data_IF_842494357629
#
_entry.id   IF_842494357629
#
_cell.length_a   1.000
_cell.length_b   1.000
_cell.length_c   1.000
_cell.angle_alpha   90.00
_cell.angle_beta   90.00
_cell.angle_gamma   90.00
#
_symmetry.space_group_name_H-M   'P 1'
#
loop_
_entity.id
_entity.type
_entity.pdbx_description
1 polymer ?
#
# COMPACT_ATOMS: atom_id res chain seq x y z
N UNK A 1 8.18 25.07 11.25
CA UNK A 1 8.86 24.38 10.66
C UNK A 1 9.87 23.56 11.68
N UNK A 2 10.02 22.06 11.57
CA UNK A 2 10.89 21.46 12.37
C UNK A 2 12.26 21.85 12.58
N UNK A 3 13.36 21.41 13.03
CA UNK A 3 14.87 21.76 13.04
C UNK A 3 15.19 20.88 12.58
N UNK A 4 16.54 20.83 12.13
CA UNK A 4 17.22 19.93 10.83
C UNK A 4 17.08 18.99 12.09
N UNK A 5 18.00 18.45 13.32
CA UNK A 5 17.51 17.37 14.29
C UNK A 5 16.53 16.76 14.40
N UNK A 6 15.39 17.52 13.78
CA UNK A 6 14.39 16.34 14.38
C UNK A 6 13.74 16.27 13.08
N UNK A 7 13.99 16.94 11.80
CA UNK A 7 13.58 16.01 10.46
C UNK A 7 14.48 14.89 10.32
N UNK A 8 15.51 14.90 10.58
CA UNK A 8 16.54 13.35 10.44
C UNK A 8 15.86 12.20 11.21
N UNK A 9 15.55 12.82 12.73
CA UNK A 9 14.97 11.72 13.41
C UNK A 9 13.94 10.84 13.09
N UNK A 10 13.19 11.89 12.43
CA UNK A 10 11.35 11.61 12.31
C UNK A 10 11.27 10.63 11.26
N UNK A 11 12.44 10.33 10.07
CA UNK A 11 12.22 8.79 9.73
C UNK A 11 12.86 8.28 10.66
N UNK A 12 13.88 8.30 11.46
CA UNK A 12 14.13 6.94 11.84
C UNK A 12 13.54 6.35 13.17
N UNK A 13 12.57 7.46 14.05
CA UNK A 13 11.56 7.12 14.80
C UNK A 13 10.05 6.03 14.31
N UNK A 14 9.97 6.91 13.38
CA UNK A 14 8.73 5.76 12.32
C UNK A 14 9.57 4.76 12.23
N UNK A 15 10.41 4.26 11.13
CA UNK A 15 10.47 3.58 10.75
C UNK A 15 11.25 2.45 11.90
N UNK A 16 11.73 2.78 12.95
CA UNK A 16 12.16 2.36 14.43
C UNK A 16 10.93 1.17 14.79
N UNK A 17 9.65 2.24 14.72
CA UNK A 17 8.17 1.60 15.09
C UNK A 17 7.88 0.19 14.29
N UNK A 18 8.21 0.54 12.95
CA UNK A 18 8.27 -0.87 11.91
C UNK A 18 9.33 -1.68 12.24
N UNK A 19 10.15 -1.85 12.73
CA UNK A 19 11.62 -2.92 13.45
C UNK A 19 12.62 -2.45 12.10
N UNK A 20 12.94 -1.35 11.52
CA UNK A 20 12.99 -0.78 10.23
C UNK A 20 14.00 -0.14 9.69
N UNK A 21 15.95 -0.33 10.03
CA UNK A 21 16.47 0.87 10.23
C UNK A 21 17.11 0.71 8.32
N UNK A 22 17.04 2.42 8.34
CA UNK A 22 16.98 3.15 7.44
C UNK A 22 18.70 3.02 6.58
N UNK A 23 18.83 2.98 5.16
CA UNK A 23 19.92 3.74 4.47
C UNK A 23 19.69 5.68 4.82
N UNK A 24 21.09 5.75 4.24
CA UNK A 24 21.36 7.17 4.26
C UNK A 24 19.88 7.90 3.59
N UNK A 25 20.34 6.88 2.18
CA UNK A 25 18.74 7.58 0.43
C UNK A 25 17.89 7.28 1.16
N UNK A 26 17.37 6.26 2.19
CA UNK A 26 15.96 6.11 2.29
C UNK A 26 15.38 7.35 3.59
N UNK A 27 16.39 7.68 4.50
CA UNK A 27 16.24 8.89 5.23
C UNK A 27 15.62 9.70 4.48
N UNK A 28 17.14 10.41 3.51
CA UNK A 28 16.34 11.45 2.69
C UNK A 28 15.04 11.57 2.32
N UNK A 29 15.04 10.32 1.48
CA UNK A 29 13.33 9.91 0.89
C UNK A 29 12.51 10.37 1.67
N UNK A 30 12.65 10.33 2.91
CA UNK A 30 11.79 9.78 3.47
C UNK A 30 11.11 11.30 4.54
N UNK A 31 11.96 12.34 4.58
CA UNK A 31 12.08 13.08 5.01
C UNK A 31 10.15 13.72 5.06
N UNK A 32 10.56 14.61 5.65
CA UNK A 32 8.81 15.13 6.10
C UNK A 32 8.51 16.65 5.37
N UNK A 33 7.78 16.83 4.79
CA UNK A 33 7.60 18.23 3.99
C UNK A 33 8.03 19.62 5.15
N UNK A 34 7.60 19.44 6.02
CA UNK A 34 7.46 20.38 7.46
C UNK A 34 9.07 20.58 7.67
N UNK A 35 10.01 20.17 7.25
CA UNK A 35 11.32 20.16 7.36
C UNK A 35 12.30 21.21 6.52
N UNK A 36 13.14 21.43 7.23
CA UNK A 36 13.98 22.04 6.09
C UNK A 36 14.62 21.96 4.82
N UNK A 37 14.97 22.75 4.24
CA UNK A 37 16.00 22.42 2.89
C UNK A 37 17.14 21.73 3.16
N UNK A 38 17.46 20.49 2.67
CA UNK A 38 18.34 19.38 2.90
C UNK A 38 18.78 19.38 1.70
N UNK A 39 20.17 19.17 1.27
CA UNK A 39 20.87 17.64 0.42
C UNK A 39 21.01 16.60 0.87
N UNK A 40 21.25 15.89 -0.07
CA UNK A 40 21.53 14.28 0.45
C UNK A 40 22.61 14.04 1.13
N UNK A 41 23.97 15.47 0.65
CA UNK A 41 25.09 15.44 1.85
C UNK A 41 24.93 15.76 3.04
N UNK A 42 23.78 17.13 2.60
CA UNK A 42 23.51 18.02 4.50
C UNK A 42 23.02 16.43 5.28
N UNK A 43 22.11 15.55 4.57
CA UNK A 43 21.27 14.59 5.56
C UNK A 43 22.93 13.45 6.25
N UNK A 44 23.70 13.64 5.41
CA UNK A 44 24.72 12.41 5.44
C UNK A 44 25.45 13.24 6.73
N UNK A 45 25.63 14.33 6.72
CA UNK A 45 26.56 15.33 7.44
C UNK A 45 26.37 15.18 9.03
N UNK A 46 24.29 15.72 8.83
CA UNK A 46 23.83 15.33 9.98
C UNK A 46 23.47 14.21 10.90
N UNK A 47 23.76 13.09 9.70
CA UNK A 47 23.58 11.77 10.72
C UNK A 47 24.98 11.31 11.32
N UNK A 48 25.92 12.15 11.19
CA UNK A 48 26.87 11.62 12.00
C UNK A 48 26.88 12.65 13.45
N UNK A 49 26.32 13.47 13.00
CA UNK A 49 26.39 14.70 14.16
C UNK A 49 25.55 14.28 15.54
N UNK A 50 24.58 13.88 15.32
CA UNK A 50 23.37 13.48 15.43
C UNK A 50 23.46 12.23 17.21
N UNK A 51 23.40 12.78 18.04
CA UNK A 51 23.82 11.94 19.17
C UNK A 51 22.36 10.62 19.02
N UNK A 52 22.46 9.54 19.50
CA UNK A 52 21.35 8.07 19.82
C UNK A 52 21.28 7.58 18.35
N UNK A 53 22.02 7.85 17.63
CA UNK A 53 21.73 7.32 16.38
C UNK A 53 23.04 6.02 15.59
N UNK A 54 22.74 5.20 16.06
CA UNK A 54 24.11 4.42 15.63
C UNK A 54 24.03 3.87 14.08
N UNK A 55 25.08 3.61 13.52
CA UNK A 55 25.53 3.18 12.05
C UNK A 55 26.34 1.88 11.85
N UNK A 56 25.37 1.19 11.00
CA UNK A 56 26.37 -0.17 10.81
C UNK A 56 25.94 -0.69 9.80
N UNK A 57 27.07 -1.14 8.66
CA UNK A 57 26.58 -2.23 7.39
C UNK A 57 25.91 -0.77 6.72
N UNK A 58 26.28 0.29 6.54
CA UNK A 58 25.71 1.47 5.59
C UNK A 58 23.94 1.91 5.94
N UNK A 59 23.75 0.99 7.15
CA UNK A 59 22.24 1.43 7.75
C UNK A 59 22.23 1.88 9.01
N UNK A 60 20.96 2.68 9.63
CA UNK A 60 21.00 4.11 10.54
C UNK A 60 20.17 3.63 11.23
N UNK A 61 19.88 3.81 12.83
CA UNK A 61 18.42 3.00 13.91
C UNK A 61 19.00 3.40 14.65
N UNK A 62 18.25 4.10 15.49
CA UNK A 62 18.14 4.64 17.34
C UNK A 62 19.07 3.44 17.94
N UNK A 63 20.37 3.85 18.60
CA UNK A 63 21.15 3.58 19.87
C UNK A 63 20.59 2.33 20.10
N UNK A 64 21.18 1.21 20.65
CA UNK A 64 20.31 0.04 20.98
C UNK A 64 20.13 -0.72 20.42
N UNK A 65 19.77 -0.46 18.97
CA UNK A 65 18.50 -1.75 18.07
C UNK A 65 19.65 -2.19 17.15
N UNK A 66 20.75 -2.35 17.54
CA UNK A 66 21.55 -3.10 16.16
C UNK A 66 21.11 -4.76 16.23
N UNK A 67 19.82 -5.57 16.81
CA UNK A 67 19.21 -6.63 16.21
C UNK A 67 18.84 -6.30 15.10
N UNK A 68 18.22 -5.23 14.41
CA UNK A 68 17.21 -4.32 13.24
C UNK A 68 18.36 -5.20 12.53
N UNK A 69 19.56 -4.79 12.05
CA UNK A 69 20.09 -5.02 10.99
C UNK A 69 20.28 -6.45 10.30
N UNK A 70 20.10 -7.55 11.29
CA UNK A 70 20.19 -9.15 11.13
C UNK A 70 18.65 -9.27 10.61
N UNK A 71 17.60 -8.39 11.09
CA UNK A 71 16.11 -8.68 10.97
C UNK A 71 16.20 -7.67 9.31
N UNK A 72 16.44 -6.92 8.85
CA UNK A 72 16.18 -6.33 8.20
C UNK A 72 16.94 -6.91 6.53
N UNK A 73 18.17 -8.13 6.95
CA UNK A 73 18.72 -8.87 5.82
C UNK A 73 17.45 -10.12 5.49
N UNK A 74 17.24 -10.24 6.63
CA UNK A 74 16.33 -11.45 6.64
C UNK A 74 15.34 -10.92 6.14
N UNK A 75 14.14 -10.00 6.38
CA UNK A 75 12.96 -9.33 5.92
C UNK A 75 13.38 -9.07 4.54
N UNK A 76 14.68 -8.67 3.37
CA UNK A 76 14.66 -8.37 2.72
C UNK A 76 14.50 -9.76 1.65
N UNK A 77 15.47 -10.77 2.09
CA UNK A 77 15.57 -12.07 1.32
C UNK A 77 13.68 -12.54 1.48
N UNK A 78 12.67 -12.44 2.59
CA UNK A 78 11.75 -12.70 2.49
C UNK A 78 11.04 -12.14 1.55
N UNK A 79 11.23 -10.84 1.39
CA UNK A 79 10.53 -9.68 0.15
C UNK A 79 10.65 -10.17 -1.25
N UNK A 80 11.85 -10.77 -1.61
CA UNK A 80 11.92 -10.62 -3.10
C UNK A 80 12.08 -11.87 -3.26
N UNK A 81 12.02 -13.49 -2.27
CA UNK A 81 10.68 -14.03 -2.47
C UNK A 81 9.41 -14.23 -2.95
N UNK A 82 8.59 -13.41 -1.77
CA UNK A 82 7.53 -12.94 -1.84
C UNK A 82 6.75 -12.13 -3.11
N UNK A 83 8.14 -11.13 -3.72
CA UNK A 83 7.53 -10.36 -5.15
C UNK A 83 7.80 -11.10 -6.41
N UNK A 84 8.42 -12.83 -6.19
CA UNK A 84 8.80 -13.54 -7.18
C UNK A 84 7.41 -14.22 -7.04
N UNK A 85 6.75 -14.40 -6.08
CA UNK A 85 5.45 -15.44 -6.07
C UNK A 85 4.24 -14.14 -6.52
N UNK A 86 4.51 -13.33 -6.05
CA UNK A 86 3.22 -12.00 -5.95
C UNK A 86 2.96 -12.14 -7.40
N UNK A 87 4.44 -11.92 -8.28
CA UNK A 87 4.37 -11.69 -9.82
C UNK A 87 3.49 -12.78 -10.59
N UNK A 88 3.98 -14.35 -10.09
CA UNK A 88 3.16 -15.44 -10.42
C UNK A 88 2.13 -14.82 -10.26
N UNK A 89 1.50 -14.59 -9.18
CA UNK A 89 -0.12 -14.67 -9.18
C UNK A 89 -0.87 -13.30 -10.22
N UNK A 90 0.14 -12.40 -9.83
CA UNK A 90 -0.20 -11.03 -10.25
C UNK A 90 -0.97 -11.27 -12.09
N UNK A 91 -0.05 -12.13 -12.95
CA UNK A 91 -0.17 -12.61 -13.99
C UNK A 91 -1.34 -13.32 -13.90
N UNK A 92 -2.01 -13.51 -13.48
CA UNK A 92 -3.44 -14.27 -13.58
C UNK A 92 -4.68 -13.30 -13.10
N UNK A 93 -4.32 -12.74 -12.44
CA UNK A 93 -5.04 -11.46 -12.10
C UNK A 93 -5.78 -10.58 -13.27
N UNK A 94 -4.85 -10.81 -14.40
CA UNK A 94 -5.33 -10.06 -15.36
C UNK A 94 -6.04 -10.72 -16.48
N UNK A 95 -6.69 -12.09 -15.66
CA UNK A 95 -7.93 -12.50 -16.38
C UNK A 95 -9.09 -11.98 -15.74
N UNK A 96 -9.31 -11.13 -14.82
CA UNK A 96 -10.20 -10.44 -14.54
C UNK A 96 -11.03 -9.49 -15.56
N UNK A 97 -12.34 -9.50 -15.63
CA UNK A 97 -13.07 -8.90 -16.28
C UNK A 97 -13.19 -7.39 -15.56
N UNK A 98 -12.93 -5.97 -16.26
CA UNK A 98 -12.77 -4.79 -15.82
C UNK A 98 -11.51 -4.25 -14.90
N UNK A 99 -10.93 -5.07 -14.46
CA UNK A 99 -9.55 -4.81 -14.54
C UNK A 99 -8.97 -3.94 -15.31
N UNK A 100 -8.25 -2.84 -14.24
CA UNK A 100 -7.28 -1.92 -14.83
C UNK A 100 -6.29 -1.77 -14.69
N UNK A 101 -6.07 -1.52 -13.25
CA UNK A 101 -4.88 -1.52 -12.44
C UNK A 101 -4.27 -2.58 -10.97
N UNK A 102 -3.25 -2.86 -11.07
CA UNK A 102 -2.60 -3.56 -9.62
C UNK A 102 -1.71 -3.09 -9.08
N UNK A 103 -1.58 -2.77 -8.19
CA UNK A 103 -0.27 -2.25 -7.41
C UNK A 103 -0.07 -2.72 -5.98
N UNK A 104 1.02 -3.12 -5.47
CA UNK A 104 0.76 -3.54 -4.12
C UNK A 104 1.69 -2.57 -3.46
N UNK A 105 1.02 -2.23 -1.93
CA UNK A 105 0.92 -1.54 -0.72
C UNK A 105 2.26 -2.53 0.38
N UNK A 106 1.76 -1.94 1.67
CA UNK A 106 2.44 -2.52 2.34
C UNK A 106 3.66 -2.93 2.83
N UNK A 107 3.71 -3.69 3.63
CA UNK A 107 5.38 -4.27 4.21
C UNK A 107 6.07 -4.93 3.17
N UNK A 108 5.41 -5.16 2.30
CA UNK A 108 6.41 -5.62 0.81
C UNK A 108 7.05 -4.89 -0.25
N UNK A 109 6.24 -3.05 -0.30
CA UNK A 109 6.67 -2.15 -0.85
C UNK A 109 7.60 -1.70 -0.12
N UNK A 110 8.03 -2.08 1.27
CA UNK A 110 9.05 -1.46 2.25
C UNK A 110 9.88 -2.53 2.26
N UNK A 111 10.40 -3.56 1.50
CA UNK A 111 10.80 -5.02 1.80
C UNK A 111 11.31 -5.54 3.36
N UNK A 112 10.16 -5.01 4.51
CA UNK A 112 10.01 -5.06 5.23
C UNK A 112 9.07 -6.18 5.72
N UNK A 113 8.77 -7.11 5.14
CA UNK A 113 7.96 -8.01 5.17
C UNK A 113 7.80 -9.39 5.89
N UNK A 114 7.10 -9.78 6.91
CA UNK A 114 7.49 -10.62 7.74
C UNK A 114 7.21 -12.47 6.96
N UNK A 115 7.58 -13.56 7.46
CA UNK A 115 7.32 -14.93 6.73
C UNK A 115 5.42 -14.79 7.00
N UNK A 116 4.92 -14.33 7.54
CA UNK A 116 3.64 -14.88 7.67
C UNK A 116 2.77 -13.61 6.87
N UNK A 117 3.44 -12.45 6.57
CA UNK A 117 2.98 -11.52 6.16
C UNK A 117 2.02 -11.95 4.24
N UNK A 118 0.95 -11.11 4.33
CA UNK A 118 -0.11 -11.27 2.87
C UNK A 118 0.59 -10.38 1.58
N UNK A 119 -0.12 -9.90 0.93
CA UNK A 119 -0.13 -9.48 -0.28
C UNK A 119 -1.28 -8.26 -0.03
N UNK A 120 -0.84 -6.84 0.61
CA UNK A 120 -2.03 -6.48 0.52
C UNK A 120 -1.65 -5.47 -1.53
N UNK A 121 -2.81 -5.47 -1.97
CA UNK A 121 -2.92 -4.73 -2.98
C UNK A 121 -3.98 -3.95 -2.88
N UNK A 122 -3.67 -2.73 -4.09
CA UNK A 122 -4.91 -1.77 -4.74
C UNK A 122 -5.26 -2.02 -6.11
N UNK A 123 -6.15 -2.07 -6.37
CA UNK A 123 -6.70 -2.68 -7.57
C UNK A 123 -7.94 -1.65 -7.95
N UNK A 124 -7.71 -1.24 -9.41
CA UNK A 124 -8.16 -0.24 -9.90
C UNK A 124 -9.42 -1.18 -10.71
N UNK A 125 -10.81 -0.96 -10.68
CA UNK A 125 -11.77 -1.59 -11.38
C UNK A 125 -12.05 -0.40 -12.85
N UNK A 126 -13.33 -1.27 -13.55
CA UNK A 126 -13.88 -0.14 -14.38
C UNK A 126 -15.22 0.15 -13.94
N UNK A 127 -15.45 1.50 -13.65
CA UNK A 127 -16.73 2.06 -13.81
C UNK A 127 -17.91 1.09 -13.78
N UNK A 128 -18.69 1.29 -12.53
CA UNK A 128 -19.83 0.86 -12.72
C UNK A 128 -19.59 -0.66 -12.38
N UNK A 129 -18.59 -1.10 -12.17
CA UNK A 129 -18.06 -2.62 -12.38
C UNK A 129 -17.40 -3.61 -11.06
N UNK A 130 -17.49 -2.23 -9.78
CA UNK A 130 -16.89 -2.61 -8.79
C UNK A 130 -17.15 -3.86 -8.05
N UNK A 131 -18.68 -4.07 -7.87
CA UNK A 131 -19.24 -4.89 -7.13
C UNK A 131 -18.75 -6.07 -7.69
N UNK A 132 -19.07 -6.48 -8.91
CA UNK A 132 -18.99 -7.85 -9.83
C UNK A 132 -17.69 -7.80 -10.15
N UNK A 133 -16.72 -6.76 -10.38
CA UNK A 133 -15.38 -7.01 -10.74
C UNK A 133 -14.78 -8.07 -9.33
N UNK A 134 -15.13 -6.68 -8.04
CA UNK A 134 -14.55 -7.72 -7.00
C UNK A 134 -14.97 -9.15 -6.50
N UNK A 135 -16.18 -9.48 -7.03
CA UNK A 135 -16.73 -10.82 -6.63
C UNK A 135 -15.89 -11.51 -7.58
N UNK A 136 -15.78 -11.37 -9.04
CA UNK A 136 -14.71 -12.04 -9.84
C UNK A 136 -12.93 -12.16 -9.51
N UNK A 137 -12.78 -11.42 -8.77
CA UNK A 137 -11.57 -11.39 -8.46
C UNK A 137 -11.45 -12.32 -6.95
N UNK A 138 -12.29 -11.87 -6.28
CA UNK A 138 -12.08 -12.90 -5.15
C UNK A 138 -12.67 -14.19 -5.44
N UNK A 139 -13.61 -14.58 -6.11
CA UNK A 139 -13.66 -15.97 -6.65
C UNK A 139 -12.04 -16.15 -7.30
N UNK A 140 -11.84 -15.80 -8.35
CA UNK A 140 -10.83 -16.23 -8.86
C UNK A 140 -9.15 -16.34 -7.97
N UNK A 141 -8.91 -15.74 -7.04
CA UNK A 141 -8.26 -15.51 -6.03
C UNK A 141 -8.06 -16.99 -5.14
N UNK A 142 -9.52 -16.56 -5.03
CA UNK A 142 -10.17 -18.33 -4.24
C UNK A 142 -9.87 -19.50 -4.77
N UNK A 143 -10.35 -19.55 -5.86
CA UNK A 143 -10.20 -20.67 -6.77
C UNK A 143 -8.50 -21.19 -7.05
N UNK A 144 -7.51 -20.19 -6.62
CA UNK A 144 -6.47 -20.30 -6.43
C UNK A 144 -5.98 -20.45 -5.28
N UNK A 145 -6.33 -20.58 -4.34
CA UNK A 145 -6.33 -21.24 -3.10
C UNK A 145 -5.61 -19.99 -2.30
N UNK A 146 -5.27 -18.69 -2.90
CA UNK A 146 -4.89 -17.01 -2.54
C UNK A 146 -5.57 -16.72 -1.79
N UNK A 147 -6.66 -16.66 -1.60
CA UNK A 147 -7.07 -15.95 -0.49
C UNK A 147 -7.04 -15.41 0.82
N UNK A 148 -6.65 -14.57 1.18
CA UNK A 148 -6.86 -14.38 2.50
C UNK A 148 -8.34 -14.46 3.28
N UNK A 149 -7.70 -15.66 4.33
CA UNK A 149 -9.15 -16.32 5.24
C UNK A 149 -8.79 -16.59 6.37
N UNK A 150 -9.52 -15.63 7.75
CA UNK A 150 -9.04 -16.17 9.25
C UNK A 150 -7.78 -16.35 9.43
N UNK A 151 -7.10 -17.64 9.65
CA UNK A 151 -5.76 -17.77 10.09
C UNK A 151 -4.81 -17.73 8.71
N UNK A 152 -5.26 -17.80 8.01
CA UNK A 152 -5.02 -18.15 6.85
C UNK A 152 -3.85 -16.75 5.79
N UNK A 153 -3.13 -15.91 6.19
CA UNK A 153 -2.45 -14.97 5.86
C UNK A 153 -1.42 -14.90 5.08
N UNK A 154 -0.48 -16.12 5.34
CA UNK A 154 0.79 -16.46 4.51
C UNK A 154 0.66 -16.38 3.28
N UNK A 155 1.46 -15.48 3.01
CA UNK A 155 1.62 -15.37 1.18
C UNK A 155 0.29 -15.54 0.46
N UNK A 156 -0.66 -14.73 1.10
CA UNK A 156 -2.06 -14.55 0.34
C UNK A 156 -2.54 -13.29 -0.06
N UNK A 157 -3.33 -13.22 -0.96
CA UNK A 157 -3.96 -11.86 -1.40
C UNK A 157 -4.83 -10.87 -0.25
N UNK A 158 -4.69 -9.93 0.16
CA UNK A 158 -5.55 -8.99 0.95
C UNK A 158 -6.64 -8.53 -0.50
N UNK A 159 -7.87 -8.38 -0.15
CA UNK A 159 -8.39 -7.41 -1.44
C UNK A 159 -9.49 -6.58 -0.43
N UNK A 160 -8.24 -5.53 -0.12
CA UNK A 160 -8.83 -4.65 1.07
C UNK A 160 -8.95 -3.34 0.58
N UNK A 161 -8.88 -3.38 -0.69
CA UNK A 161 -8.68 -1.87 -1.49
C UNK A 161 -8.60 -2.06 -2.84
N UNK A 162 -9.97 -1.57 -3.19
CA UNK A 162 -10.80 -0.98 -4.27
C UNK A 162 -10.78 0.30 -4.96
N UNK A 163 -10.81 0.71 -5.84
CA UNK A 163 -10.97 1.95 -6.62
C UNK A 163 -11.88 1.95 -8.05
N UNK A 164 -12.36 2.95 -8.47
CA UNK A 164 -12.37 3.09 -10.13
C UNK A 164 -11.72 3.88 -10.84
N UNK A 165 -11.64 3.57 -12.00
CA UNK A 165 -10.84 4.37 -12.68
C UNK A 165 -11.12 5.46 -13.10
N UNK A 166 -12.45 6.25 -12.57
CA UNK A 166 -13.23 7.29 -12.41
C UNK A 166 -12.50 8.21 -11.70
N UNK A 167 -12.26 7.70 -10.01
CA UNK A 167 -12.25 8.33 -9.10
C UNK A 167 -10.82 7.15 -7.99
N UNK A 168 -9.88 7.49 -8.91
CA UNK A 168 -8.30 6.95 -8.21
C UNK A 168 -7.46 7.92 -6.93
N UNK A 169 -8.16 8.87 -6.64
CA UNK A 169 -7.77 9.93 -5.22
C UNK A 169 -7.66 8.76 -3.86
N UNK A 170 -7.10 8.95 -2.84
CA UNK A 170 -7.48 8.70 -1.55
C UNK A 170 -7.56 10.07 -0.82
N UNK A 171 -9.16 10.05 -0.54
CA UNK A 171 -9.34 10.92 0.15
C UNK A 171 -9.17 11.01 1.39
N UNK A 172 -9.82 11.55 2.32
CA UNK A 172 -9.44 11.62 3.61
C UNK A 172 -10.60 10.62 4.50
N UNK A 173 -11.84 11.32 3.68
CA UNK A 173 -12.46 10.01 4.05
C UNK A 173 -12.60 8.58 3.61
N UNK A 174 -11.22 8.33 2.97
CA UNK A 174 -11.21 6.81 2.87
C UNK A 174 -10.09 6.69 3.55
N UNK A 175 -9.15 7.37 3.96
CA UNK A 175 -7.82 7.27 4.94
C UNK A 175 -7.82 8.73 5.48
N UNK A 176 -7.33 9.08 6.64
CA UNK A 176 -6.50 10.05 6.89
C UNK A 176 -5.48 10.20 6.43
N UNK A 177 -5.23 11.72 5.78
CA UNK A 177 -4.23 12.06 5.24
C UNK A 177 -3.17 12.28 6.24
N UNK A 178 -2.76 11.43 6.59
CA UNK A 178 -1.45 11.87 7.62
C UNK A 178 -0.06 11.07 6.92
N UNK A 179 1.06 11.40 7.92
CA UNK A 179 2.23 10.83 7.67
C UNK A 179 2.55 9.45 7.48
N UNK A 180 1.67 8.62 8.00
CA UNK A 180 1.64 7.31 7.53
C UNK A 180 1.33 6.77 6.15
N UNK A 181 0.05 7.10 5.96
CA UNK A 181 -0.81 7.45 4.79
C UNK A 181 -0.03 7.85 3.54
N UNK A 182 0.54 8.71 3.89
CA UNK A 182 1.62 9.42 3.20
C UNK A 182 2.76 8.29 2.96
N UNK A 183 3.66 8.13 3.64
CA UNK A 183 4.75 6.95 3.39
C UNK A 183 4.36 5.87 3.07
N UNK A 184 2.73 5.08 2.95
CA UNK A 184 2.17 3.38 2.42
C UNK A 184 2.11 3.88 1.09
N UNK A 185 1.25 5.30 0.96
CA UNK A 185 1.17 5.60 -0.80
C UNK A 185 2.03 5.63 -1.62
N UNK A 186 3.26 6.42 -1.07
CA UNK A 186 4.57 7.51 -1.41
C UNK A 186 5.14 5.83 -2.18
N UNK A 187 5.59 4.54 -0.84
CA UNK A 187 6.01 3.48 -1.73
C UNK A 187 4.66 2.12 -2.58
N UNK A 188 3.63 3.02 -3.12
CA UNK A 188 2.80 1.92 -3.74
C UNK A 188 3.63 1.42 -5.04
N UNK A 189 3.90 0.45 -5.32
CA UNK A 189 4.77 -0.10 -6.41
C UNK A 189 3.48 -0.30 -7.55
N UNK A 190 3.64 -0.41 -8.39
CA UNK A 190 2.70 -0.82 -9.80
C UNK A 190 2.79 -1.96 -10.34
N UNK A 191 2.00 -3.28 -10.19
CA UNK A 191 2.39 -4.71 -10.48
C UNK A 191 1.90 -4.76 -11.86
N UNK A 192 0.67 -4.40 -12.43
CA UNK A 192 -0.13 -4.67 -13.64
C UNK A 192 -0.72 -2.94 -14.16
N UNK A 193 -0.79 -3.05 -15.29
CA UNK A 193 -1.07 -2.10 -15.48
C UNK A 193 -2.42 -2.57 -17.24
N UNK A 194 -3.22 -2.31 -17.07
CA UNK A 194 -3.78 -2.95 -18.50
C UNK A 194 -4.65 -1.79 -19.23
N UNK A 195 -4.76 -0.29 -18.30
CA UNK A 195 -5.12 0.99 -19.01
C UNK A 195 -3.97 1.28 -18.92
N UNK A 196 -3.00 1.90 -20.49
CA UNK A 196 -1.89 3.03 -20.01
C UNK A 196 -2.05 4.50 -19.85
N UNK A 197 -1.16 4.57 -18.77
CA UNK A 197 -1.85 6.11 -18.26
C UNK A 197 -2.45 5.93 -16.68
N UNK A 198 -3.11 5.16 -16.62
CA UNK A 198 -3.66 4.97 -14.94
C UNK A 198 -3.02 5.15 -13.68
N UNK A 199 -1.70 4.79 -13.73
CA UNK A 199 -0.86 4.65 -12.68
C UNK A 199 -0.81 6.13 -12.52
N UNK A 200 -0.04 6.94 -13.89
CA UNK A 200 0.17 8.34 -14.18
C UNK A 200 -0.83 8.94 -13.40
N UNK A 201 -2.33 8.60 -14.03
CA UNK A 201 -3.31 9.25 -13.37
C UNK A 201 -3.26 9.43 -11.58
N UNK A 202 -3.02 7.97 -11.04
CA UNK A 202 -3.21 7.61 -9.66
C UNK A 202 -1.98 8.59 -9.37
N UNK A 203 -0.86 8.63 -9.29
CA UNK A 203 -0.41 9.21 -8.79
C UNK A 203 0.04 11.16 -8.96
N UNK A 204 -0.84 11.39 -10.61
CA UNK A 204 -1.08 12.83 -10.13
C UNK A 204 -2.23 13.38 -9.20
N UNK A 205 -3.25 12.50 -8.93
CA UNK A 205 -4.75 12.88 -8.49
C UNK A 205 -4.31 12.58 -7.20
N UNK A 206 -2.79 12.48 -6.48
CA UNK A 206 -2.84 11.81 -5.30
C UNK A 206 -1.51 12.86 -4.88
N UNK A 207 -1.05 14.10 -5.34
CA UNK A 207 -0.04 14.72 -5.23
C UNK A 207 -0.41 15.37 -3.80
N UNK A 208 -1.38 15.41 -2.87
CA UNK A 208 -1.52 15.73 -1.44
C UNK A 208 -0.10 14.93 -0.55
N UNK A 209 0.15 13.94 -1.38
CA UNK A 209 1.90 13.04 -0.29
C UNK A 209 2.59 13.93 0.06
N UNK A 210 2.75 15.00 -1.18
CA UNK A 210 3.98 16.03 -1.12
C UNK A 210 3.55 17.29 0.05
N UNK A 211 2.30 16.92 0.62
CA UNK A 211 2.03 17.68 1.77
C UNK A 211 2.95 17.01 2.74
N UNK A 212 2.90 16.30 2.61
CA UNK A 212 3.57 15.00 4.18
C UNK A 212 5.52 15.01 3.79
N UNK A 213 5.44 14.85 2.29
CA UNK A 213 6.67 14.04 2.00
C UNK A 213 7.79 15.11 1.21
N UNK A 214 8.58 15.67 1.68
CA UNK A 214 9.69 16.38 1.27
C UNK A 214 10.24 15.86 -0.16
N UNK A 215 10.31 14.78 -0.63
CA UNK A 215 10.76 14.41 -1.77
C UNK A 215 10.31 13.86 -2.70
N UNK A 216 8.88 14.22 -2.55
CA UNK A 216 7.89 12.97 -3.55
C UNK A 216 7.50 14.04 -4.32
N UNK A 217 7.14 13.30 -5.72
CA UNK A 217 7.09 11.96 -6.01
C UNK A 217 8.91 11.09 -6.12
N UNK A 218 8.77 10.49 -5.20
CA UNK A 218 9.72 9.39 -5.48
C UNK A 218 9.93 8.50 -6.64
N UNK A 219 11.50 8.82 -7.03
CA UNK A 219 11.58 7.52 -8.54
C UNK A 219 11.67 6.21 -7.85
N UNK A 220 10.10 6.05 -7.45
CA UNK A 220 9.89 4.49 -6.99
C UNK A 220 10.72 3.38 -8.95
N UNK A 221 10.48 2.04 -8.56
CA UNK A 221 11.01 1.41 -9.73
C UNK A 221 10.13 1.34 -10.21
N UNK A 222 9.64 2.33 -11.30
CA UNK A 222 7.89 2.33 -11.97
C UNK A 222 8.74 1.54 -13.22
N UNK A 223 7.80 -0.10 -13.27
CA UNK A 223 8.50 -0.62 -14.44
C UNK A 223 9.23 -1.75 -13.54
N UNK A 224 10.33 -1.94 -12.84
CA UNK A 224 10.83 -3.38 -12.03
C UNK A 224 10.47 -4.60 -11.74
N UNK A 225 9.33 -4.11 -11.15
CA UNK A 225 7.75 -5.06 -10.47
C UNK A 225 6.76 -5.22 -11.84
N UNK A 226 6.65 -4.21 -12.63
CA UNK A 226 5.47 -4.28 -13.68
C UNK A 226 5.32 -5.67 -14.26
N UNK A 227 4.55 -6.35 -14.70
CA UNK A 227 4.07 -7.76 -15.16
C UNK A 227 3.54 -6.83 -17.06
N UNK A 228 3.97 -7.23 -17.97
CA UNK A 228 3.47 -7.13 -19.04
C UNK A 228 2.02 -7.77 -19.05
N UNK A 229 0.93 -7.45 -19.95
CA UNK A 229 -0.04 -7.76 -20.23
C UNK A 229 0.05 -8.73 -20.78
N UNK A 230 -0.56 -10.46 -20.85
CA UNK A 230 0.03 -11.26 -21.62
C UNK A 230 -1.63 -11.60 -22.27
N UNK A 231 -1.32 -11.41 -23.51
CA UNK A 231 -2.35 -11.40 -24.83
C UNK A 231 -3.14 -12.29 -24.48
N UNK A 232 -2.94 -13.65 -24.33
CA UNK A 232 -4.03 -14.83 -24.16
C UNK A 232 -4.75 -14.41 -23.00
N UNK A 233 -4.30 -13.55 -21.94
CA UNK A 233 -5.84 -13.23 -21.27
C UNK A 233 -6.17 -11.72 -21.09
N UNK A 234 -5.71 -11.01 -21.89
CA UNK A 234 -6.53 -9.68 -22.26
C UNK A 234 -7.31 -10.45 -23.64
N UNK A 235 -7.52 -11.16 -24.17
CA UNK A 235 -8.52 -12.07 -25.46
C UNK A 235 -9.49 -12.27 -24.36
N UNK A 236 -9.52 -13.23 -23.67
CA UNK A 236 -10.46 -13.15 -22.35
C UNK A 236 -11.11 -12.78 -21.89
N UNK A 237 -10.35 -11.57 -21.25
CA UNK A 237 -11.02 -10.40 -20.69
C UNK A 237 -11.45 -9.46 -21.68
N UNK A 238 -11.39 -9.55 -22.88
CA UNK A 238 -12.23 -8.47 -23.74
C UNK A 238 -14.05 -9.31 -24.01
N UNK A 239 -13.14 -11.20 -24.12
CA UNK A 239 -14.60 -11.30 -24.35
C UNK A 239 -15.60 -11.71 -23.19
N UNK A 240 -15.46 -11.91 -21.66
CA UNK A 240 -15.92 -11.48 -20.83
C UNK A 240 -16.40 -10.54 -20.64
N UNK A 241 -15.70 -9.49 -20.64
CA UNK A 241 -16.11 -7.81 -20.89
C UNK A 241 -17.23 -7.64 -21.61
N UNK A 242 -17.27 -8.30 -22.73
CA UNK A 242 -18.46 -8.05 -23.91
C UNK A 242 -19.70 -8.67 -23.68
N UNK A 243 -19.68 -10.13 -23.14
CA UNK A 243 -20.62 -10.68 -22.72
C UNK A 243 -21.45 -10.01 -21.80
N UNK A 244 -21.02 -9.56 -20.64
CA UNK A 244 -21.24 -8.91 -19.41
C UNK A 244 -21.62 -7.21 -19.67
N UNK A 245 -21.30 -6.79 -20.28
CA UNK A 245 -21.46 -5.09 -20.35
C UNK A 245 -22.22 -4.81 -21.14
N UNK A 246 -23.37 -5.54 -21.00
CA UNK A 246 -25.04 -5.25 -21.53
C UNK A 246 -25.79 -5.76 -20.34
N UNK A 247 -27.07 -5.20 -20.38
CA UNK A 247 -28.10 -5.37 -19.24
C UNK A 247 -28.22 -6.65 -18.00
N UNK A 248 -27.49 -7.66 -18.73
CA UNK A 248 -27.43 -8.83 -17.79
C UNK A 248 -26.21 -8.21 -16.68
N UNK A 249 -24.99 -8.06 -17.09
CA UNK A 249 -24.04 -7.50 -16.41
C UNK A 249 -24.25 -6.54 -15.39
N UNK A 250 -25.19 -5.30 -15.85
CA UNK A 250 -25.90 -4.25 -15.06
C UNK A 250 -26.47 -5.02 -14.22
N UNK A 251 -27.74 -5.60 -14.27
CA UNK A 251 -28.25 -6.51 -13.18
C UNK A 251 -27.44 -7.49 -12.03
N UNK A 252 -26.52 -8.09 -12.59
CA UNK A 252 -25.53 -8.79 -12.00
C UNK A 252 -24.37 -7.69 -10.89
N UNK A 253 -24.11 -6.82 -11.70
CA UNK A 253 -23.64 -5.52 -10.63
C UNK A 253 -24.52 -5.13 -9.27
N UNK A 254 -25.87 -4.24 -9.76
CA UNK A 254 -26.76 -4.40 -9.00
C UNK A 254 -26.97 -5.43 -7.61
N UNK A 255 -27.03 -6.83 -8.37
CA UNK A 255 -27.24 -7.79 -7.42
C UNK A 255 -26.14 -8.35 -6.40
N UNK A 256 -25.10 -8.36 -7.29
CA UNK A 256 -23.82 -8.28 -6.01
C UNK A 256 -23.52 -6.94 -5.46
N UNK A 257 -23.78 -6.26 -5.83
CA UNK A 257 -23.56 -4.93 -4.78
C UNK A 257 -24.49 -4.96 -3.43
N UNK A 258 -25.74 -5.19 -3.72
CA UNK A 258 -26.82 -5.69 -2.98
C UNK A 258 -26.53 -6.61 -1.76
N UNK A 259 -26.25 -7.59 -2.28
CA UNK A 259 -25.38 -8.78 -1.29
C UNK A 259 -23.91 -8.62 -0.59
N UNK A 260 -23.29 -7.81 -1.31
CA UNK A 260 -21.65 -7.44 -0.79
C UNK A 260 -22.06 -6.45 0.38
N UNK A 261 -23.31 -5.67 0.20
CA UNK A 261 -23.55 -4.23 1.20
C UNK A 261 -24.25 -4.75 1.93
N UNK A 262 -25.01 -5.85 2.12
CA UNK A 262 -25.75 -6.45 3.07
C UNK A 262 -24.79 -7.04 4.42
N UNK A 263 -23.78 -8.56 3.59
CA UNK A 263 -22.80 -8.85 3.60
C UNK A 263 -22.04 -8.06 5.10
N UNK A 264 -21.45 -6.85 4.49
CA UNK A 264 -20.39 -6.12 5.08
C UNK A 264 -21.19 -5.47 6.21
N UNK A 265 -22.43 -4.84 6.18
CA UNK A 265 -23.76 -4.40 7.29
C UNK A 265 -23.54 -5.67 8.42
N UNK A 266 -23.73 -6.64 8.16
CA UNK A 266 -23.95 -7.83 9.00
C UNK A 266 -22.74 -8.36 10.06
N UNK A 267 -21.54 -8.11 9.00
CA UNK A 267 -20.23 -8.32 9.94
C UNK A 267 -19.65 -6.80 9.97
N UNK A 268 -20.20 -5.81 10.14
CA UNK A 268 -19.46 -4.43 10.67
C UNK A 268 -19.96 -4.96 12.18
N UNK A 269 -18.65 -5.04 12.93
CA UNK A 269 -18.85 -4.71 14.90
C UNK A 269 -19.65 -3.84 15.25
N UNK A 270 -20.81 -4.46 15.92
CA UNK A 270 -21.86 -3.56 16.57
C UNK A 270 -21.25 -2.31 17.66
N UNK A 271 -20.10 -2.53 18.40
CA UNK A 271 -19.26 -1.84 18.84
C UNK A 271 -17.99 -1.15 18.27
N UNK A 272 -18.89 0.68 18.19
CA UNK A 272 -18.40 2.04 18.84
C UNK A 272 -16.88 1.72 19.36
N UNK A 273 -15.93 1.57 18.61
CA UNK A 273 -14.56 1.89 18.78
C UNK A 273 -14.23 2.26 17.44
N UNK A 274 -14.58 3.33 17.90
CA UNK A 274 -14.36 4.26 16.23
C UNK A 274 -13.24 5.15 16.20
N UNK A 275 -12.24 4.43 17.03
CA UNK A 275 -10.78 4.53 16.95
C UNK A 275 -9.84 3.08 15.54
N UNK A 276 -9.45 3.55 14.85
CA UNK A 276 -8.70 2.35 14.35
C UNK A 276 -9.65 1.73 13.33
N UNK A 277 -10.85 1.95 13.31
CA UNK A 277 -11.80 1.30 12.02
C UNK A 277 -11.24 1.99 10.88
N UNK A 278 -10.95 1.42 9.68
CA UNK A 278 -10.58 2.36 8.61
C UNK A 278 -11.36 1.69 7.17
N UNK A 279 -12.74 1.60 7.47
CA UNK A 279 -13.32 0.69 6.34
C UNK A 279 -14.64 1.71 5.61
N UNK A 280 -14.52 1.94 4.44
CA UNK A 280 -15.05 3.50 3.51
C UNK A 280 -15.55 2.23 1.86
N UNK A 281 -16.87 2.22 2.54
CA UNK A 281 -17.90 1.54 1.42
C UNK A 281 -18.67 2.35 0.59
N UNK A 282 -18.15 2.83 -0.87
CA UNK A 282 -19.38 3.26 -1.79
C UNK A 282 -18.87 2.48 -2.91
N UNK A 283 -19.53 3.01 -4.21
CA UNK A 283 -19.96 2.53 -5.42
C UNK A 283 -18.53 2.32 -5.81
N UNK A 284 -17.73 3.61 -5.79
CA UNK A 284 -16.41 3.81 -6.33
C UNK A 284 -15.43 3.65 -5.46
N UNK A 285 -15.62 3.34 -4.25
CA UNK A 285 -14.35 2.69 -3.67
C UNK A 285 -14.81 2.05 -2.45
N UNK A 286 -13.88 0.65 -2.03
CA UNK A 286 -14.14 0.04 -1.34
C UNK A 286 -12.75 -0.07 -0.29
N UNK A 287 -12.83 0.14 0.62
CA UNK A 287 -11.48 0.29 1.67
C UNK A 287 -11.87 -0.83 2.86
N UNK A 288 -11.02 -1.97 3.46
CA UNK A 288 -11.41 -2.87 4.53
C UNK A 288 -9.84 -2.62 4.98
N UNK A 289 -9.57 -1.94 6.65
CA UNK A 289 -8.85 -1.96 7.44
C UNK A 289 -9.33 -2.03 8.45
N UNK A 290 -10.00 -3.07 9.33
CA UNK A 290 -10.41 -3.45 10.31
C UNK A 290 -9.11 -3.22 11.17
N UNK A 291 -9.28 -2.58 12.50
CA UNK A 291 -8.53 -2.65 13.33
C UNK A 291 -6.93 -2.34 12.96
N UNK A 292 -6.79 -1.20 11.99
CA UNK A 292 -5.72 -0.13 11.91
C UNK A 292 -4.79 0.15 12.66
N UNK A 293 -3.82 -0.56 12.75
CA UNK A 293 -2.81 -0.03 13.67
C UNK A 293 -2.08 1.37 13.70
N UNK A 294 -2.62 1.70 12.51
CA UNK A 294 -1.98 3.43 11.96
C UNK A 294 -2.26 4.27 12.86
N UNK A 295 -3.42 4.57 13.41
CA UNK A 295 -3.74 5.60 14.55
C UNK A 295 -3.12 5.38 15.76
N UNK A 296 -2.73 4.04 16.13
CA UNK A 296 -1.94 3.45 17.17
C UNK A 296 -0.20 3.91 17.08
N UNK A 297 0.15 3.61 15.47
CA UNK A 297 1.29 3.99 15.32
C UNK A 297 1.96 5.48 15.38
N UNK A 298 0.40 6.19 14.66
CA UNK A 298 0.80 7.47 14.91
C UNK A 298 1.07 8.51 16.30
N UNK A 299 -0.08 7.92 17.46
CA UNK A 299 -0.03 8.15 18.69
C UNK A 299 1.45 8.17 19.26
N UNK A 300 1.87 6.49 18.99
CA UNK A 300 3.66 6.15 19.59
C UNK A 300 4.60 7.49 18.66
N UNK A 301 4.50 7.28 17.81
CA UNK A 301 4.97 8.03 16.99
C UNK A 301 5.63 9.43 17.40
N UNK A 302 4.36 10.23 17.79
CA UNK A 302 4.35 11.55 18.62
C UNK A 302 4.63 12.03 19.45
N UNK A 303 4.44 10.66 20.25
CA UNK A 303 4.98 10.12 21.36
C UNK A 303 6.33 10.51 22.29
N UNK A 304 7.09 9.69 21.00
CA UNK A 304 8.43 9.53 20.59
C UNK A 304 9.40 10.79 20.45
N UNK A 305 8.59 11.30 19.42
CA UNK A 305 9.06 12.61 18.79
C UNK A 305 9.46 13.85 20.04
N UNK A 306 8.23 13.74 20.69
CA UNK A 306 8.64 14.45 22.07
C UNK A 306 9.59 14.75 22.81
N UNK A 307 9.82 13.48 22.39
CA UNK A 307 11.71 12.92 23.54
C UNK A 307 12.81 13.40 22.96
N UNK A 308 12.65 13.97 21.34
CA UNK A 308 13.92 14.45 21.07
C UNK A 308 13.25 16.07 20.83
#
# INVERSE_FOLDING_TARGET
MINFHKAILAPLVYYDLLEHPLTALEIFKYLRADGPEISFFGVRQQLKETANISRQNGLYFLSGRQELIATRQKRLKIAQLKWKKLKKIGKLLALSPWLRLVAATGSLTSYNTKKQSDFDLLIILRKNRLWLGRLLLTGLVGLLGQRRHGELTQDRICLNCYLTEEKVEITPDIKPRDWHAAQEYGRLTLLLEIQPGLYKKFTQSNLWLADFLKNYPWPNATGAKKIPPALFFSFWRQILERLLNGRIGDKLEQLSGQWQKKRIQEKRPQENSLEGNQVFISDWCLMFHPQSKSDKLMKEFDQRMIKF
#
